data_IF_148030516833
#
_entry.id   IF_148030516833
#
_cell.length_a   1.000
_cell.length_b   1.000
_cell.length_c   1.000
_cell.angle_alpha   90.00
_cell.angle_beta   90.00
_cell.angle_gamma   90.00
#
_symmetry.space_group_name_H-M   'P 1'
#
loop_
_entity.id
_entity.type
_entity.pdbx_description
1 polymer ?
#
# COMPACT_ATOMS: atom_id res chain seq x y z
N UNK A 1 -19.27 -28.16 -1.35
CA UNK A 1 -18.73 -28.69 -0.18
C UNK A 1 -18.79 -27.86 1.01
N UNK A 2 -19.35 -28.44 1.82
CA UNK A 2 -19.90 -27.83 3.24
C UNK A 2 -18.70 -27.33 3.91
N UNK A 3 -19.05 -25.95 4.60
CA UNK A 3 -18.59 -25.37 6.02
C UNK A 3 -18.84 -25.96 6.77
N UNK A 4 -17.24 -25.63 7.73
CA UNK A 4 -17.41 -25.27 9.00
C UNK A 4 -16.89 -24.45 9.81
N UNK A 5 -18.00 -23.67 10.67
CA UNK A 5 -17.52 -22.48 11.66
C UNK A 5 -17.34 -23.53 13.12
N UNK A 6 -16.39 -23.03 12.99
CA UNK A 6 -15.53 -23.20 14.72
C UNK A 6 -16.04 -22.55 15.77
N UNK A 7 -15.80 -23.63 16.54
CA UNK A 7 -16.72 -23.13 17.86
C UNK A 7 -16.62 -21.59 18.70
N UNK A 8 -17.32 -20.86 18.96
CA UNK A 8 -16.90 -20.09 19.97
C UNK A 8 -17.20 -20.88 21.71
N UNK A 9 -16.44 -20.35 21.95
CA UNK A 9 -16.34 -21.16 23.51
C UNK A 9 -17.03 -20.17 24.67
N UNK A 10 -18.30 -20.80 25.18
CA UNK A 10 -18.87 -20.71 26.08
C UNK A 10 -18.45 -20.69 27.61
N UNK A 11 -17.53 -19.63 27.82
CA UNK A 11 -17.11 -19.95 29.04
C UNK A 11 -16.75 -18.48 29.87
N UNK A 12 -17.56 -17.71 30.60
CA UNK A 12 -17.85 -17.08 31.04
C UNK A 12 -19.19 -16.60 32.01
N UNK A 13 -18.60 -17.20 33.65
CA UNK A 13 -18.90 -16.47 34.50
C UNK A 13 -20.57 -16.45 34.83
N UNK A 14 -20.89 -18.00 35.59
CA UNK A 14 -21.32 -18.01 36.73
C UNK A 14 -21.25 -17.20 37.93
N UNK A 15 -21.27 -16.12 38.20
CA UNK A 15 -21.34 -15.51 39.98
C UNK A 15 -22.97 -15.46 40.44
N UNK A 16 -23.27 -16.35 41.25
CA UNK A 16 -24.45 -15.64 41.65
C UNK A 16 -23.73 -14.90 43.34
N UNK A 17 -23.94 -13.79 43.29
CA UNK A 17 -23.66 -13.16 44.07
C UNK A 17 -25.31 -12.45 45.08
N UNK A 18 -25.91 -13.46 46.02
CA UNK A 18 -26.49 -12.91 47.24
C UNK A 18 -26.65 -11.46 47.90
N UNK A 19 -26.91 -10.60 48.03
CA UNK A 19 -26.90 -9.69 49.03
C UNK A 19 -27.56 -8.30 48.82
N UNK A 20 -28.39 -7.67 49.40
CA UNK A 20 -28.56 -6.18 49.86
C UNK A 20 -27.91 -4.96 49.37
N UNK A 21 -29.65 -4.29 49.55
CA UNK A 21 -29.96 -3.08 49.23
C UNK A 21 -30.50 -2.43 48.08
N UNK A 22 -31.97 -2.86 48.68
CA UNK A 22 -32.37 -2.08 47.69
C UNK A 22 -32.84 0.02 48.35
N UNK A 23 -31.70 0.14 47.71
CA UNK A 23 -31.83 1.91 47.46
C UNK A 23 -31.66 2.43 45.95
N UNK A 24 -32.97 2.46 45.83
CA UNK A 24 -33.37 3.07 44.11
C UNK A 24 -32.63 4.13 44.08
N UNK A 25 -32.26 4.45 42.78
CA UNK A 25 -31.18 5.14 42.36
C UNK A 25 -31.98 6.44 42.67
N UNK A 26 -31.51 7.49 43.08
CA UNK A 26 -31.46 9.12 44.32
C UNK A 26 -31.96 9.76 42.36
N UNK A 27 -32.64 10.33 43.16
CA UNK A 27 -32.97 11.67 41.78
C UNK A 27 -31.62 12.01 40.76
N UNK A 28 -30.84 11.93 41.47
CA UNK A 28 -29.74 12.74 40.76
C UNK A 28 -28.85 11.60 40.03
N UNK A 29 -29.00 10.31 40.37
CA UNK A 29 -28.39 9.25 39.64
C UNK A 29 -29.43 9.15 38.44
N UNK A 30 -30.48 9.15 38.52
CA UNK A 30 -31.30 9.24 37.52
C UNK A 30 -30.67 10.17 36.28
N UNK A 31 -31.00 11.68 36.89
CA UNK A 31 -31.04 12.65 35.88
C UNK A 31 -28.99 12.86 35.31
N UNK A 32 -28.03 11.94 35.90
CA UNK A 32 -26.75 11.91 35.23
C UNK A 32 -26.76 10.98 34.33
N UNK A 33 -27.47 9.47 34.50
CA UNK A 33 -27.74 8.55 33.88
C UNK A 33 -28.77 9.05 32.32
N UNK A 34 -29.73 10.35 32.08
CA UNK A 34 -30.11 11.04 30.96
C UNK A 34 -29.30 11.57 30.30
N UNK A 35 -28.07 12.37 31.24
CA UNK A 35 -27.26 13.45 30.71
C UNK A 35 -26.26 12.83 29.91
N UNK A 36 -25.71 11.13 30.16
CA UNK A 36 -25.04 10.48 29.92
C UNK A 36 -25.44 9.94 28.42
N UNK A 37 -26.81 9.19 28.40
CA UNK A 37 -27.27 8.73 27.18
C UNK A 37 -27.63 9.77 26.41
N UNK A 38 -28.01 10.97 26.55
CA UNK A 38 -28.14 11.96 25.18
C UNK A 38 -26.40 12.46 24.81
N UNK A 39 -25.52 12.92 25.40
CA UNK A 39 -24.28 12.21 25.17
C UNK A 39 -23.38 11.56 24.25
N UNK A 40 -24.11 9.75 24.29
CA UNK A 40 -23.93 8.74 23.30
C UNK A 40 -24.70 8.73 22.12
N UNK A 41 -25.87 9.54 22.08
CA UNK A 41 -26.54 9.36 21.27
C UNK A 41 -26.31 10.34 19.98
N UNK A 42 -25.69 11.48 20.39
CA UNK A 42 -25.00 12.75 19.77
C UNK A 42 -23.99 12.29 19.05
N UNK A 43 -22.72 11.60 19.95
CA UNK A 43 -21.76 11.44 19.30
C UNK A 43 -22.33 9.94 18.30
N UNK A 44 -22.86 8.87 18.44
CA UNK A 44 -23.27 8.53 17.30
C UNK A 44 -23.74 8.67 16.51
N UNK A 45 -24.81 9.89 16.09
CA UNK A 45 -25.06 11.03 15.44
C UNK A 45 -23.77 11.38 14.65
N UNK A 46 -22.59 11.78 15.23
CA UNK A 46 -21.61 12.36 14.27
C UNK A 46 -20.88 11.54 13.84
N UNK A 47 -20.30 9.92 14.36
CA UNK A 47 -20.41 9.17 13.59
C UNK A 47 -20.86 8.56 12.56
N UNK A 48 -22.11 8.42 12.25
CA UNK A 48 -22.83 8.41 11.00
C UNK A 48 -22.55 8.68 10.31
N UNK A 49 -22.83 10.52 10.50
CA UNK A 49 -22.11 11.27 9.47
C UNK A 49 -20.83 11.13 8.54
N UNK A 50 -20.30 10.70 9.90
CA UNK A 50 -18.34 10.93 9.50
C UNK A 50 -18.26 9.33 7.96
N UNK A 51 -19.38 8.68 8.68
CA UNK A 51 -19.15 7.17 7.73
C UNK A 51 -19.53 7.47 6.38
N UNK A 52 -20.91 8.07 6.53
CA UNK A 52 -21.82 8.36 5.23
C UNK A 52 -20.70 9.52 4.12
N UNK A 53 -19.85 10.25 4.97
CA UNK A 53 -18.74 11.06 4.19
C UNK A 53 -17.77 10.42 3.02
N UNK A 54 -16.93 9.15 4.08
CA UNK A 54 -16.18 8.68 3.90
C UNK A 54 -16.47 7.78 2.35
N UNK A 55 -18.11 7.29 2.74
CA UNK A 55 -18.22 6.24 1.65
C UNK A 55 -18.71 6.88 0.20
N UNK A 56 -19.43 8.09 0.56
CA UNK A 56 -19.46 9.36 -1.10
C UNK A 56 -18.26 9.50 -1.34
N UNK A 57 -16.98 9.90 -0.48
CA UNK A 57 -15.85 10.51 -1.56
C UNK A 57 -15.12 8.72 -1.41
N UNK A 58 -15.03 7.93 -1.51
CA UNK A 58 -14.76 6.63 -2.02
C UNK A 58 -15.67 6.15 -3.37
N UNK A 59 -16.69 6.21 -3.44
CA UNK A 59 -17.75 6.22 -5.06
C UNK A 59 -17.22 7.22 -5.22
N UNK A 60 -17.20 8.33 -5.53
CA UNK A 60 -16.72 9.42 -6.47
C UNK A 60 -15.28 9.11 -6.52
N UNK A 61 -14.30 8.99 -5.98
CA UNK A 61 -13.07 8.16 -6.07
C UNK A 61 -13.04 7.09 -7.29
N UNK A 62 -14.07 5.97 -7.27
CA UNK A 62 -14.00 5.13 -8.37
C UNK A 62 -14.63 5.78 -9.15
N UNK A 63 -15.79 6.38 -9.42
CA UNK A 63 -16.38 7.22 -10.46
C UNK A 63 -15.31 7.90 -11.08
N UNK A 64 -14.20 8.72 -10.55
CA UNK A 64 -13.07 9.07 -11.36
C UNK A 64 -12.40 8.55 -11.88
N UNK A 65 -12.10 7.42 -11.46
CA UNK A 65 -11.12 6.22 -11.59
C UNK A 65 -11.55 5.62 -13.18
N UNK A 66 -12.94 5.06 -13.02
CA UNK A 66 -13.72 4.37 -14.16
C UNK A 66 -14.03 5.85 -15.58
N UNK A 67 -13.70 7.04 -15.08
CA UNK A 67 -14.27 7.97 -16.12
C UNK A 67 -12.53 8.18 -17.03
N UNK A 68 -11.54 7.63 -15.86
CA UNK A 68 -10.54 7.90 -16.35
C UNK A 68 -10.19 6.69 -16.98
N UNK A 69 -10.56 5.04 -17.06
CA UNK A 69 -10.51 4.13 -17.74
C UNK A 69 -11.65 4.30 -19.29
N UNK A 70 -12.50 4.77 -19.11
CA UNK A 70 -13.07 4.98 -19.76
C UNK A 70 -12.98 6.16 -21.04
N UNK A 71 -12.46 6.78 -21.03
CA UNK A 71 -11.91 7.72 -21.97
C UNK A 71 -10.60 7.22 -22.91
N UNK A 72 -11.37 6.32 -24.24
CA UNK A 72 -10.69 5.28 -24.82
C UNK A 72 -9.63 5.62 -25.28
N UNK A 73 -8.53 4.82 -25.39
CA UNK A 73 -6.99 5.03 -26.22
C UNK A 73 -7.43 5.67 -27.73
N UNK A 74 -7.36 6.76 -27.47
CA UNK A 74 -7.01 7.75 -28.64
C UNK A 74 -5.19 7.68 -28.66
N UNK A 75 -4.98 6.11 -29.43
CA UNK A 75 -3.60 5.45 -29.76
C UNK A 75 -2.79 6.89 -30.34
N UNK A 76 -2.00 8.26 -30.39
CA UNK A 76 -1.48 8.48 -30.98
C UNK A 76 -0.30 7.19 -31.16
N UNK A 77 0.47 6.94 -32.18
CA UNK A 77 1.49 5.82 -32.22
C UNK A 77 2.82 6.43 -31.79
N UNK A 78 2.73 7.33 -30.98
CA UNK A 78 3.80 8.30 -30.25
C UNK A 78 3.87 7.44 -29.13
N UNK A 79 2.48 7.22 -28.44
CA UNK A 79 2.92 6.76 -26.86
C UNK A 79 2.85 4.86 -26.67
N UNK A 80 4.19 3.93 -27.04
CA UNK A 80 4.20 3.05 -26.40
C UNK A 80 3.86 3.08 -24.72
N UNK A 81 3.25 2.39 -24.55
CA UNK A 81 3.16 2.09 -22.90
C UNK A 81 3.06 0.79 -22.56
N UNK A 82 4.10 0.53 -21.39
CA UNK A 82 4.48 -0.94 -20.67
C UNK A 82 3.31 -1.55 -20.15
N UNK A 83 2.58 -2.32 -20.77
CA UNK A 83 1.33 -3.33 -20.89
C UNK A 83 1.96 -4.44 -19.69
N UNK A 84 2.71 -3.75 -18.15
CA UNK A 84 2.87 -4.55 -17.59
C UNK A 84 2.38 -5.20 -16.63
N UNK A 85 1.75 -6.32 -16.37
CA UNK A 85 0.82 -6.73 -15.11
C UNK A 85 2.09 -8.10 -14.32
N UNK A 86 1.97 -7.49 -12.72
CA UNK A 86 2.34 -8.42 -11.98
C UNK A 86 1.58 -9.57 -11.27
N UNK A 87 1.69 -10.55 -11.25
CA UNK A 87 0.89 -11.50 -10.47
C UNK A 87 2.16 -12.29 -9.66
N UNK A 88 2.10 -12.60 -8.46
CA UNK A 88 2.74 -12.98 -7.32
C UNK A 88 1.73 -14.28 -6.30
N UNK A 89 2.36 -15.10 -5.95
CA UNK A 89 1.76 -16.55 -5.21
C UNK A 89 2.43 -16.82 -3.91
N UNK A 90 1.98 -17.22 -2.78
CA UNK A 90 2.25 -17.58 -1.90
C UNK A 90 2.97 -19.17 -1.99
N UNK A 91 2.22 -19.96 -3.25
CA UNK A 91 2.15 -21.19 -3.10
C UNK A 91 2.44 -21.76 -1.61
N UNK A 92 2.52 -22.81 -1.13
CA UNK A 92 2.67 -23.92 -0.32
C UNK A 92 3.35 -23.42 1.02
N UNK A 93 3.85 -22.58 1.18
CA UNK A 93 4.77 -21.88 1.93
C UNK A 93 3.95 -20.95 3.37
N UNK A 94 4.25 -21.02 4.33
CA UNK A 94 3.46 -20.16 5.34
C UNK A 94 3.53 -18.46 5.39
N UNK A 95 4.43 -18.14 4.62
CA UNK A 95 4.69 -16.71 4.66
C UNK A 95 4.95 -16.10 3.01
N UNK A 96 4.63 -15.18 2.70
CA UNK A 96 5.02 -14.54 1.57
C UNK A 96 6.25 -14.02 1.30
N UNK A 97 7.22 -14.41 1.18
CA UNK A 97 8.68 -14.02 1.61
C UNK A 97 9.41 -12.80 0.12
N UNK A 98 8.40 -13.13 -1.13
CA UNK A 98 8.83 -12.28 -1.93
C UNK A 98 8.32 -10.82 -1.97
N UNK A 99 9.03 -9.98 -2.69
CA UNK A 99 8.60 -8.60 -3.27
C UNK A 99 9.10 -8.29 -4.84
N UNK A 100 7.99 -7.25 -5.13
CA UNK A 100 8.65 -6.72 -6.18
C UNK A 100 8.14 -5.43 -6.55
N UNK A 101 9.20 -5.00 -7.93
CA UNK A 101 8.86 -3.13 -7.69
C UNK A 101 8.35 -3.22 -9.49
N UNK A 102 7.53 -2.36 -9.56
CA UNK A 102 6.97 -2.30 -11.53
C UNK A 102 7.08 -0.98 -11.61
N UNK A 103 8.04 -0.29 -11.99
CA UNK A 103 8.40 1.08 -12.72
C UNK A 103 8.16 0.99 -14.39
N UNK A 104 6.74 1.42 -15.13
CA UNK A 104 6.37 1.49 -16.11
C UNK A 104 7.45 2.15 -16.94
N UNK A 105 7.13 3.45 -16.09
CA UNK A 105 8.19 4.65 -16.92
C UNK A 105 9.10 5.11 -16.05
N UNK A 106 10.35 4.83 -16.15
CA UNK A 106 11.35 5.26 -15.34
C UNK A 106 11.48 6.82 -16.03
N UNK A 107 11.33 7.38 -16.67
CA UNK A 107 11.66 8.89 -17.36
C UNK A 107 10.52 9.85 -15.98
N UNK A 108 9.08 9.29 -16.22
CA UNK A 108 8.37 10.05 -15.59
C UNK A 108 8.56 9.98 -13.82
N UNK A 109 9.26 8.53 -13.48
CA UNK A 109 9.86 8.40 -12.23
C UNK A 109 10.58 9.41 -11.61
N UNK A 110 11.67 9.09 -12.67
CA UNK A 110 13.13 10.54 -12.33
C UNK A 110 12.07 11.63 -12.16
N UNK A 111 11.50 12.15 -13.16
CA UNK A 111 10.84 13.33 -13.27
C UNK A 111 10.41 14.18 -11.94
N UNK A 112 9.07 12.90 -11.43
CA UNK A 112 8.91 13.13 -10.10
C UNK A 112 9.25 13.25 -8.82
N UNK A 113 11.08 12.50 -9.08
CA UNK A 113 11.95 13.36 -8.18
C UNK A 113 13.41 14.19 -7.99
N UNK A 114 12.54 14.82 -9.28
CA UNK A 114 13.18 15.96 -9.93
C UNK A 114 15.01 15.34 -10.20
N UNK A 115 14.94 14.43 -11.05
CA UNK A 115 16.22 13.63 -11.22
C UNK A 115 15.56 13.36 -12.50
N UNK A 116 15.35 14.28 -13.86
CA UNK A 116 15.64 13.61 -15.18
C UNK A 116 16.08 12.87 -15.98
N UNK A 117 15.59 11.72 -16.61
CA UNK A 117 17.00 10.63 -17.30
C UNK A 117 16.44 10.43 -18.69
N UNK A 118 17.07 11.89 -19.32
CA UNK A 118 17.12 11.64 -20.23
C UNK A 118 17.78 11.40 -21.71
N UNK A 119 19.24 10.59 -21.12
CA UNK A 119 19.93 10.26 -21.75
C UNK A 119 19.84 8.67 -22.11
N UNK A 120 18.67 7.88 -21.95
CA UNK A 120 18.50 6.35 -22.32
C UNK A 120 17.48 6.89 -23.29
N UNK A 121 17.50 5.80 -23.85
CA UNK A 121 16.24 5.44 -24.98
C UNK A 121 14.85 5.04 -24.47
N UNK A 122 13.85 5.61 -25.05
CA UNK A 122 12.38 5.18 -24.31
C UNK A 122 11.63 4.79 -25.61
N UNK A 123 11.00 3.75 -24.63
CA UNK A 123 10.11 3.76 -23.53
C UNK A 123 11.62 2.76 -22.67
N UNK A 124 11.74 3.58 -21.40
CA UNK A 124 12.09 2.43 -20.58
C UNK A 124 10.92 1.87 -19.21
N UNK A 125 11.68 1.05 -18.55
CA UNK A 125 10.95 0.18 -17.86
C UNK A 125 11.90 -0.39 -16.33
N UNK A 126 11.73 -0.10 -15.20
CA UNK A 126 12.10 -1.13 -14.32
C UNK A 126 11.61 -2.16 -13.51
N UNK A 127 11.41 -3.47 -13.94
CA UNK A 127 11.32 -4.69 -13.26
C UNK A 127 12.22 -5.32 -12.53
N UNK A 128 12.09 -5.33 -10.98
CA UNK A 128 12.25 -6.18 -10.10
C UNK A 128 11.51 -7.18 -9.26
N UNK A 129 12.52 -8.13 -9.03
CA UNK A 129 11.59 -9.50 -8.18
C UNK A 129 12.85 -9.41 -6.79
N UNK A 130 12.53 -9.68 -5.92
CA UNK A 130 13.40 -10.05 -4.63
C UNK A 130 12.58 -11.15 -3.89
N UNK A 131 13.52 -12.37 -3.57
CA UNK A 131 13.14 -14.10 -3.08
C UNK A 131 13.51 -13.39 -1.57
N UNK A 132 12.79 -13.41 -0.82
CA UNK A 132 13.56 -13.04 1.13
C UNK A 132 13.65 -14.41 1.23
N UNK A 133 14.48 -14.39 1.84
CA UNK A 133 15.06 -16.01 2.83
C UNK A 133 15.25 -15.48 4.31
N UNK A 134 14.38 -16.43 4.82
CA UNK A 134 14.52 -16.39 6.12
C UNK A 134 13.90 -15.51 6.90
N UNK A 135 12.84 -14.98 5.95
CA UNK A 135 11.75 -13.58 6.84
C UNK A 135 11.66 -12.50 5.12
N UNK A 136 10.54 -11.70 5.86
CA UNK A 136 10.32 -10.43 4.76
C UNK A 136 11.19 -9.48 4.81
N UNK A 137 12.06 -9.20 5.93
CA UNK A 137 12.67 -7.61 6.20
C UNK A 137 13.26 -7.60 4.80
N UNK A 138 14.67 -8.65 4.56
CA UNK A 138 15.59 -8.64 3.36
C UNK A 138 14.94 -8.00 2.09
N UNK A 139 13.52 -8.51 1.51
CA UNK A 139 13.20 -8.96 0.28
C UNK A 139 12.53 -7.16 0.34
N UNK A 140 11.55 -6.80 1.70
CA UNK A 140 11.21 -5.31 1.67
C UNK A 140 12.07 -4.64 1.52
N UNK A 141 13.12 -4.30 2.22
CA UNK A 141 13.88 -3.18 2.22
C UNK A 141 14.86 -3.28 0.83
N UNK A 142 14.86 -4.09 0.11
CA UNK A 142 15.34 -4.07 -1.28
C UNK A 142 14.30 -3.28 -2.16
N UNK A 143 12.94 -3.80 -2.04
CA UNK A 143 11.82 -3.27 -3.08
C UNK A 143 12.24 -1.72 -2.71
N UNK A 144 12.18 -1.56 -1.14
CA UNK A 144 11.83 0.33 -1.14
C UNK A 144 13.22 1.00 -1.12
N UNK A 145 14.14 0.35 -1.73
CA UNK A 145 15.02 1.25 -0.97
C UNK A 145 16.07 1.19 -2.26
N UNK A 146 16.40 -0.16 -3.70
CA UNK A 146 16.61 -0.12 -4.96
C UNK A 146 16.41 0.97 -5.63
N UNK A 147 15.56 1.14 -6.34
CA UNK A 147 14.87 2.28 -6.93
C UNK A 147 15.78 3.55 -6.34
N UNK A 148 15.56 3.65 -5.30
CA UNK A 148 16.33 5.08 -4.43
C UNK A 148 17.26 5.11 -4.81
N UNK A 149 18.00 4.26 -4.69
CA UNK A 149 19.58 4.31 -4.86
C UNK A 149 20.24 4.59 -6.63
N UNK A 150 19.55 3.78 -7.28
CA UNK A 150 19.32 3.39 -8.45
C UNK A 150 18.77 4.48 -9.71
N UNK A 151 18.30 5.11 -9.29
CA UNK A 151 17.68 6.52 -9.96
C UNK A 151 18.71 7.85 -10.18
N UNK A 152 19.36 7.69 -8.79
CA UNK A 152 20.57 9.13 -9.06
C UNK A 152 21.74 8.84 -10.09
N UNK A 153 21.75 7.46 -10.16
CA UNK A 153 23.21 7.11 -10.97
C UNK A 153 22.20 6.69 -12.32
N UNK A 154 21.76 6.59 -13.07
CA UNK A 154 21.22 6.44 -14.27
C UNK A 154 20.99 7.73 -14.65
N UNK A 155 20.77 8.92 -13.97
CA UNK A 155 20.56 10.38 -14.39
C UNK A 155 22.18 10.88 -14.24
N UNK A 156 23.29 10.28 -14.08
CA UNK A 156 24.72 10.75 -14.59
C UNK A 156 25.39 9.80 -15.73
N UNK A 157 24.34 8.88 -16.01
CA UNK A 157 24.61 8.57 -17.73
C UNK A 157 25.02 9.52 -18.70
N UNK A 158 25.98 9.34 -19.51
CA UNK A 158 25.57 10.47 -19.97
C UNK A 158 26.65 9.53 -21.52
N UNK A 159 26.47 9.88 -22.43
CA UNK A 159 27.49 9.41 -24.09
C UNK A 159 28.70 10.33 -24.03
N UNK A 160 29.24 11.09 -22.91
CA UNK A 160 30.61 11.70 -22.98
C UNK A 160 31.49 11.11 -22.28
N UNK A 161 31.79 9.93 -22.14
CA UNK A 161 32.32 8.96 -21.17
C UNK A 161 33.21 8.07 -22.23
N UNK A 162 34.03 7.50 -22.46
CA UNK A 162 34.92 6.56 -23.27
C UNK A 162 34.28 5.14 -22.82
N UNK A 163 33.28 4.76 -22.19
CA UNK A 163 32.48 3.66 -21.81
C UNK A 163 31.28 4.06 -22.78
N UNK A 164 30.75 2.68 -23.30
CA UNK A 164 29.23 2.93 -23.69
C UNK A 164 27.88 3.12 -22.92
N UNK A 165 27.01 3.48 -23.00
CA UNK A 165 25.72 3.78 -22.37
C UNK A 165 25.41 2.45 -21.52
N UNK A 166 25.18 1.07 -22.47
CA UNK A 166 24.92 -0.19 -21.55
C UNK A 166 25.81 -0.54 -20.53
N UNK A 167 27.53 -0.27 -20.48
CA UNK A 167 28.30 -0.36 -19.82
C UNK A 167 27.90 0.53 -17.94
N UNK A 168 27.87 1.91 -18.55
CA UNK A 168 27.46 2.63 -17.77
C UNK A 168 26.11 2.48 -16.70
N UNK A 169 25.31 2.02 -17.67
CA UNK A 169 23.72 1.42 -17.11
C UNK A 169 24.26 0.02 -16.51
N UNK A 170 25.02 -0.78 -16.53
CA UNK A 170 25.48 -2.00 -15.70
C UNK A 170 26.11 -1.46 -14.48
N UNK A 171 27.29 -0.85 -14.74
CA UNK A 171 28.17 -0.43 -13.51
C UNK A 171 26.91 0.11 -12.29
N UNK A 172 25.96 0.97 -12.81
CA UNK A 172 25.11 1.58 -11.75
C UNK A 172 24.18 0.86 -10.90
N UNK A 173 24.13 -0.31 -12.18
CA UNK A 173 23.22 -1.67 -11.83
C UNK A 173 23.66 -2.24 -10.06
N UNK A 174 25.12 -3.04 -10.82
CA UNK A 174 25.91 -3.44 -9.85
C UNK A 174 26.40 -2.47 -8.94
N UNK A 175 26.63 -1.30 -8.89
CA UNK A 175 26.93 -0.37 -7.51
C UNK A 175 25.77 -0.31 -6.64
N UNK A 176 24.60 0.29 -7.21
CA UNK A 176 23.44 -0.11 -6.81
C UNK A 176 23.03 -0.83 -5.59
N UNK A 177 23.03 -2.15 -6.62
CA UNK A 177 23.28 -3.66 -5.59
C UNK A 177 23.86 -3.63 -4.66
N UNK A 178 25.40 -3.66 -4.62
CA UNK A 178 26.56 -2.95 -3.79
C UNK A 178 26.02 -2.91 -2.73
N UNK A 179 25.34 -1.52 -2.65
CA UNK A 179 25.09 -0.24 -1.83
C UNK A 179 23.99 -0.99 -0.50
N UNK A 180 23.09 -1.96 -1.31
CA UNK A 180 22.15 -2.59 -0.67
C UNK A 180 22.46 -3.49 0.42
N UNK A 181 23.76 -4.03 0.01
CA UNK A 181 24.70 -5.31 0.83
C UNK A 181 25.10 -4.19 1.90
N UNK A 182 25.00 -3.42 2.26
CA UNK A 182 25.89 -2.67 3.18
C UNK A 182 24.91 -2.35 4.16
#
# INVERSE_FOLDING_TARGET
MVGKTQYLDERIFSQKGKGGGKGGPSATQLAAACQQAEKVADEARKNRENVKADAMAREKAKQTAKEAAGAGFVGSADVFEFAAETSFMQGRADAHMDRHVTVKDLVVAGKALKMPIDTLDKPVALFSVYDGHLGTKCSEYCAQNFHKKLLPRLTKVSARREQTVEEQIRASLSSALAELDQ
#
